data_IF_277367929020
#
_entry.id   IF_277367929020
#
_cell.length_a   1.000
_cell.length_b   1.000
_cell.length_c   1.000
_cell.angle_alpha   90.00
_cell.angle_beta   90.00
_cell.angle_gamma   90.00
#
_symmetry.space_group_name_H-M   'P 1'
#
loop_
_entity.id
_entity.type
_entity.pdbx_description
1 polymer ?
#
# COMPACT_ATOMS: atom_id res chain seq x y z
N UNK A 1 7.81 0.47 0.10
CA UNK A 1 8.03 -1.47 0.57
C UNK A 1 6.81 -2.29 -0.08
N UNK A 2 6.99 -3.29 -0.13
CA UNK A 2 6.32 -4.44 -0.90
C UNK A 2 6.15 -5.66 0.19
N UNK A 3 5.47 -5.89 0.69
CA UNK A 3 4.60 -7.16 1.24
C UNK A 3 4.19 -8.40 0.39
N UNK A 4 5.09 -9.68 -0.24
CA UNK A 4 3.92 -10.09 -0.55
C UNK A 4 4.55 -11.89 -0.29
N UNK A 5 4.17 -13.10 -1.11
CA UNK A 5 4.57 -14.30 -1.13
C UNK A 5 5.65 -14.59 -1.98
N UNK A 6 6.81 -15.62 -1.54
CA UNK A 6 8.25 -15.62 -2.49
C UNK A 6 7.92 -15.87 -3.72
N UNK A 7 6.22 -16.85 -4.26
CA UNK A 7 5.90 -17.43 -5.24
C UNK A 7 5.00 -16.34 -5.91
N UNK A 8 4.47 -14.97 -6.01
CA UNK A 8 4.23 -13.82 -6.35
C UNK A 8 5.65 -13.16 -6.80
N UNK A 9 6.35 -12.92 -8.08
CA UNK A 9 7.48 -12.67 -8.01
C UNK A 9 6.81 -11.62 -9.09
N UNK A 10 5.67 -10.88 -9.50
CA UNK A 10 5.26 -10.04 -10.27
C UNK A 10 4.67 -9.13 -9.27
N UNK A 11 4.16 -9.24 -8.24
CA UNK A 11 3.81 -8.44 -7.26
C UNK A 11 5.21 -6.92 -6.97
N UNK A 12 4.60 -5.83 -6.89
CA UNK A 12 5.19 -4.53 -6.45
C UNK A 12 6.17 -4.60 -8.30
N UNK A 13 6.38 -4.78 -9.18
CA UNK A 13 7.14 -4.81 -10.38
C UNK A 13 6.45 -3.60 -11.16
N UNK A 14 5.33 -3.18 -11.37
CA UNK A 14 4.30 -2.26 -12.10
C UNK A 14 4.50 -1.17 -10.97
N UNK A 15 4.24 -1.25 -9.87
CA UNK A 15 3.83 -0.50 -9.09
C UNK A 15 5.62 0.50 -8.74
N UNK A 16 6.80 -0.42 -8.54
CA UNK A 16 7.77 0.34 -8.70
C UNK A 16 8.24 0.49 -9.70
N UNK A 17 8.21 0.33 -10.99
CA UNK A 17 8.04 1.13 -12.16
C UNK A 17 7.94 2.55 -12.28
N UNK A 18 6.10 2.48 -11.75
CA UNK A 18 5.70 3.55 -12.52
C UNK A 18 6.25 4.71 -11.37
N UNK A 19 6.39 4.48 -9.90
CA UNK A 19 6.77 5.27 -9.44
C UNK A 19 8.25 5.61 -9.07
N UNK A 20 9.05 4.61 -9.65
CA UNK A 20 10.93 5.16 -9.94
C UNK A 20 10.79 5.74 -11.33
N UNK A 21 9.50 6.02 -12.36
CA UNK A 21 9.96 6.80 -13.51
C UNK A 21 9.59 8.29 -12.96
N UNK A 22 8.55 8.74 -12.10
CA UNK A 22 8.79 9.83 -11.28
C UNK A 22 9.16 10.21 -10.23
N UNK A 23 9.89 9.09 -9.54
CA UNK A 23 11.20 9.52 -8.39
C UNK A 23 11.92 8.93 -8.64
N UNK A 24 13.26 9.33 -9.21
CA UNK A 24 14.89 8.31 -9.56
C UNK A 24 14.95 8.01 -8.24
N UNK A 25 15.11 8.89 -6.87
CA UNK A 25 15.61 7.95 -5.44
C UNK A 25 14.13 6.89 -4.99
N UNK A 26 13.60 6.55 -5.55
CA UNK A 26 12.90 5.35 -5.04
C UNK A 26 13.80 4.54 -4.43
N UNK A 27 13.56 4.33 -3.43
CA UNK A 27 14.40 3.04 -2.50
C UNK A 27 13.29 1.83 -2.33
N UNK A 28 13.30 0.82 -2.94
CA UNK A 28 12.47 -0.58 -3.02
C UNK A 28 12.73 -1.55 -2.40
N UNK A 29 12.05 -1.77 -1.49
CA UNK A 29 12.65 -3.07 -0.51
C UNK A 29 11.16 -4.14 -0.46
N UNK A 30 11.36 -5.25 -0.63
CA UNK A 30 10.51 -6.56 -0.64
C UNK A 30 10.97 -7.19 0.62
N UNK A 31 9.57 -7.60 1.02
CA UNK A 31 9.43 -8.34 2.32
C UNK A 31 8.64 -9.48 1.96
N UNK A 32 8.89 -10.74 2.59
CA UNK A 32 7.91 -11.54 2.98
C UNK A 32 8.24 -12.46 4.04
N UNK A 33 7.04 -13.58 4.40
CA UNK A 33 6.92 -14.09 5.65
C UNK A 33 8.50 -14.77 6.02
N UNK A 34 9.35 -14.89 5.45
CA UNK A 34 10.90 -15.40 5.82
C UNK A 34 11.43 -14.34 5.96
N UNK A 35 11.11 -12.99 5.92
CA UNK A 35 11.77 -11.99 6.22
C UNK A 35 12.21 -11.87 7.96
N UNK A 36 13.65 -11.41 8.47
CA UNK A 36 13.89 -11.21 9.95
C UNK A 36 13.40 -10.06 10.25
N UNK A 37 13.37 -9.94 11.31
CA UNK A 37 12.51 -8.92 12.25
C UNK A 37 14.07 -8.10 11.97
N UNK A 38 15.29 -7.89 12.20
CA UNK A 38 16.17 -7.16 11.67
C UNK A 38 16.38 -6.30 10.42
N UNK A 39 15.28 -7.50 9.48
CA UNK A 39 15.16 -6.19 8.42
C UNK A 39 14.51 -4.91 8.57
N UNK A 40 13.24 -5.36 9.21
CA UNK A 40 12.06 -4.50 9.51
C UNK A 40 12.63 -3.15 10.46
N UNK A 41 13.52 -3.32 11.39
CA UNK A 41 14.42 -2.56 12.06
C UNK A 41 15.12 -1.70 11.31
N UNK A 42 15.88 -2.13 10.15
CA UNK A 42 16.65 -1.30 9.16
C UNK A 42 15.88 -0.67 8.20
N UNK A 43 14.82 -1.37 8.01
CA UNK A 43 13.17 -0.69 7.64
C UNK A 43 12.91 0.68 7.87
N UNK A 44 12.77 0.42 8.71
CA UNK A 44 12.27 1.68 10.05
C UNK A 44 13.43 2.89 10.03
N UNK A 45 14.65 2.58 10.57
CA UNK A 45 15.87 3.53 10.39
C UNK A 45 15.54 3.82 8.41
N UNK A 46 15.77 3.83 7.65
CA UNK A 46 15.62 4.44 6.11
C UNK A 46 13.92 5.40 6.36
N UNK A 47 12.97 4.59 6.74
CA UNK A 47 11.67 5.58 6.57
C UNK A 47 11.79 6.66 7.19
N UNK A 48 12.70 6.67 8.36
CA UNK A 48 12.60 8.14 9.02
C UNK A 48 13.30 9.38 8.05
N UNK A 49 13.55 9.25 6.97
CA UNK A 49 14.42 10.07 5.94
C UNK A 49 13.66 9.74 4.87
N UNK A 50 12.99 9.40 4.44
CA UNK A 50 11.75 9.18 3.07
C UNK A 50 10.71 10.49 3.82
N UNK A 51 10.49 10.96 2.72
CA UNK A 51 8.78 11.98 2.34
C UNK A 51 7.72 11.51 2.39
N UNK A 52 7.69 10.33 1.91
CA UNK A 52 6.59 8.96 1.81
C UNK A 52 7.08 7.73 1.74
N UNK A 53 6.23 7.10 2.64
CA UNK A 53 6.33 5.37 2.75
C UNK A 53 5.27 5.19 2.32
N UNK A 54 5.46 4.13 0.72
CA UNK A 54 4.19 3.88 0.56
C UNK A 54 4.69 1.78 0.49
N UNK A 55 3.21 1.78 1.20
CA UNK A 55 3.10 0.19 1.93
C UNK A 55 2.47 -0.62 0.66
N UNK A 56 2.88 -1.35 0.09
CA UNK A 56 2.43 -2.37 -0.56
C UNK A 56 2.12 -3.78 -0.16
N UNK A 57 0.85 -3.94 -0.06
CA UNK A 57 0.64 -5.61 0.35
C UNK A 57 -0.27 -6.54 -0.28
N UNK A 58 0.48 -7.35 -0.96
CA UNK A 58 0.12 -8.29 -1.38
C UNK A 58 -0.55 -9.92 -0.53
N UNK A 59 -1.66 -9.84 0.08
CA UNK A 59 -1.92 -10.40 0.60
C UNK A 59 -3.52 -10.63 0.30
N UNK A 60 -3.48 -12.15 -0.06
CA UNK A 60 -5.05 -12.42 -0.68
C UNK A 60 -5.85 -13.31 0.59
N UNK A 61 -6.86 -12.73 0.60
CA UNK A 61 -7.93 -13.33 1.20
C UNK A 61 -8.00 -14.96 1.13
N UNK A 62 -7.52 -15.48 2.30
CA UNK A 62 -7.93 -17.32 2.19
C UNK A 62 -9.13 -17.58 2.38
N UNK A 63 -9.97 -18.25 1.03
CA UNK A 63 -11.35 -18.41 1.70
C UNK A 63 -11.52 -19.05 2.61
N UNK A 64 -10.68 -19.99 4.08
CA UNK A 64 -11.51 -20.84 4.86
C UNK A 64 -10.28 -21.39 6.01
N UNK A 65 -9.53 -20.25 5.86
CA UNK A 65 -8.32 -20.85 6.92
C UNK A 65 -7.78 -19.45 7.98
N UNK A 66 -8.33 -19.71 9.09
CA UNK A 66 -8.07 -18.88 10.57
C UNK A 66 -7.03 -18.23 10.56
N UNK A 67 -6.02 -17.72 9.63
CA UNK A 67 -4.59 -16.73 9.30
C UNK A 67 -4.47 -16.31 7.77
N UNK A 68 -5.41 -15.51 7.99
CA UNK A 68 -5.01 -14.20 6.88
C UNK A 68 -5.18 -12.81 7.65
N UNK A 69 -4.36 -13.01 8.45
CA UNK A 69 -3.25 -11.81 9.42
C UNK A 69 -2.00 -11.51 8.58
N UNK A 70 -2.01 -10.18 8.21
CA UNK A 70 -0.55 -9.67 8.38
C UNK A 70 0.47 -10.14 9.13
N UNK A 71 1.53 -10.57 9.41
CA UNK A 71 2.46 -10.72 10.27
C UNK A 71 3.09 -9.87 11.06
N UNK A 72 2.75 -10.09 12.37
CA UNK A 72 3.25 -9.33 13.59
C UNK A 72 3.98 -8.00 13.22
N UNK A 73 5.62 -8.32 12.54
CA UNK A 73 6.24 -7.32 12.13
C UNK A 73 6.27 -6.57 11.13
N UNK A 74 5.04 -6.45 10.33
CA UNK A 74 4.11 -5.39 9.11
C UNK A 74 3.57 -4.70 9.93
N UNK A 75 2.25 -5.55 11.27
CA UNK A 75 1.71 -4.68 11.37
C UNK A 75 2.82 -3.55 13.12
N UNK A 76 3.62 -4.47 13.67
CA UNK A 76 4.89 -3.48 14.60
C UNK A 76 5.21 -2.07 13.48
N UNK A 77 5.94 -2.82 12.21
CA UNK A 77 6.63 -1.58 11.50
C UNK A 77 5.32 -0.32 11.18
N UNK A 78 3.62 -1.00 10.65
CA UNK A 78 3.34 0.34 10.56
C UNK A 78 2.68 0.82 11.88
N UNK A 79 2.76 0.40 13.11
CA UNK A 79 2.58 1.62 14.15
C UNK A 79 3.96 1.97 14.52
N UNK A 80 5.20 2.15 14.32
CA UNK A 80 6.26 2.52 14.21
C UNK A 80 5.91 3.59 13.46
N UNK A 81 5.71 3.34 12.20
CA UNK A 81 5.65 4.53 11.32
C UNK A 81 4.56 5.47 11.63
N UNK A 82 3.75 4.94 12.32
CA UNK A 82 2.17 5.84 12.85
C UNK A 82 3.11 6.61 14.13
N UNK A 83 3.53 5.96 14.76
CA UNK A 83 4.23 6.87 16.40
C UNK A 83 5.08 7.58 16.27
N UNK A 84 6.38 7.61 15.30
CA UNK A 84 7.43 8.62 14.81
C UNK A 84 6.89 9.74 13.90
N UNK A 85 5.46 9.44 13.65
CA UNK A 85 4.53 10.29 12.55
C UNK A 85 5.42 10.36 11.17
N UNK A 86 6.02 9.48 10.64
CA UNK A 86 6.45 9.32 9.10
C UNK A 86 5.34 9.11 8.32
N UNK A 87 5.23 10.02 7.55
CA UNK A 87 4.25 10.19 6.04
C UNK A 87 3.61 8.95 5.21
N UNK A 88 3.45 8.16 5.79
CA UNK A 88 2.61 6.69 4.77
C UNK A 88 1.30 6.31 4.33
N UNK A 89 1.21 5.70 3.29
CA UNK A 89 0.11 5.22 2.54
C UNK A 89 0.09 3.56 2.30
N UNK A 90 -0.48 2.77 2.86
CA UNK A 90 -1.10 1.71 2.35
C UNK A 90 -1.80 1.39 1.44
N UNK A 91 -1.10 0.31 0.31
CA UNK A 91 -1.91 0.05 -0.77
C UNK A 91 -2.11 -1.76 -0.51
N UNK A 92 -3.62 -1.86 -0.50
CA UNK A 92 -4.08 -3.50 -0.43
C UNK A 92 -3.91 -3.76 -1.77
N UNK A 93 -3.53 -4.91 -2.38
CA UNK A 93 -3.66 -5.49 -3.57
C UNK A 93 -4.32 -6.92 -3.31
N UNK A 94 -5.51 -7.30 -2.42
CA UNK A 94 -6.02 -8.62 -2.24
C UNK A 94 -6.94 -7.90 -1.35
N UNK A 95 -6.88 -8.70 -0.14
CA UNK A 95 -7.78 -8.81 0.87
C UNK A 95 -8.25 -7.30 1.74
N UNK A 96 -9.23 -7.06 1.44
CA UNK A 96 -10.44 -5.65 1.79
C UNK A 96 -10.04 -5.52 3.20
N UNK A 97 -10.31 -6.61 4.06
CA UNK A 97 -10.26 -6.58 5.46
C UNK A 97 -8.96 -6.45 6.43
N UNK A 98 -7.82 -6.09 5.11
CA UNK A 98 -6.54 -5.78 6.03
C UNK A 98 -6.86 -4.33 6.72
N UNK A 99 -7.39 -3.64 6.17
CA UNK A 99 -7.89 -2.08 6.86
C UNK A 99 -7.90 -2.19 8.37
N UNK A 100 -8.53 -3.55 8.64
CA UNK A 100 -8.90 -3.97 10.31
C UNK A 100 -7.68 -3.89 11.36
N UNK A 101 -6.63 -4.15 10.34
CA UNK A 101 -5.55 -4.70 11.37
C UNK A 101 -4.43 -3.27 11.28
N UNK A 102 -4.92 -2.08 10.81
CA UNK A 102 -4.59 -1.02 10.62
C UNK A 102 -5.22 -0.15 10.95
N UNK A 103 -6.36 0.30 12.02
CA UNK A 103 -7.16 1.18 12.16
C UNK A 103 -6.84 3.13 12.10
N UNK A 104 -5.24 3.29 12.42
CA UNK A 104 -4.90 4.29 12.42
C UNK A 104 -3.98 5.04 11.47
N UNK A 105 -4.17 4.15 10.37
CA UNK A 105 -3.48 4.32 8.71
C UNK A 105 -3.65 5.81 8.42
N UNK A 106 -2.74 6.59 8.16
CA UNK A 106 -3.12 7.70 7.74
C UNK A 106 -4.04 8.17 6.07
N UNK A 107 -3.30 6.58 5.40
CA UNK A 107 -3.93 6.86 3.94
C UNK A 107 -4.14 5.63 3.70
N UNK A 108 -5.12 4.90 3.15
CA UNK A 108 -5.59 3.70 2.73
C UNK A 108 -5.94 3.29 1.28
N UNK A 109 -5.65 2.26 0.11
CA UNK A 109 -6.28 2.09 -1.06
C UNK A 109 -6.26 0.95 -1.19
N UNK A 110 -7.89 0.59 -1.79
CA UNK A 110 -7.87 -0.64 -1.94
C UNK A 110 -7.73 -1.15 -3.87
N UNK A 111 -6.73 -1.47 -4.16
CA UNK A 111 -6.64 -1.78 -5.42
C UNK A 111 -6.45 -3.47 -6.25
N UNK A 112 -7.60 -4.10 -4.73
CA UNK A 112 -8.27 -5.37 -5.20
C UNK A 112 -8.05 -6.68 -5.52
N UNK A 113 -5.99 -6.66 -6.25
CA UNK A 113 -5.60 -7.83 -6.90
C UNK A 113 -4.24 -7.36 -7.75
N UNK A 114 -3.08 -8.48 -6.82
CA UNK A 114 -2.32 -8.12 -7.95
C UNK A 114 -1.70 -7.73 -9.35
N UNK A 115 -2.94 -8.16 -10.61
CA UNK A 115 -2.71 -8.16 -11.84
C UNK A 115 -2.36 -6.17 -12.36
N UNK A 116 -1.39 -6.33 -13.43
CA UNK A 116 -0.77 -5.79 -13.85
C UNK A 116 -1.27 -4.38 -14.06
N UNK A 117 -3.01 -4.85 -14.44
CA UNK A 117 -3.82 -3.78 -14.83
C UNK A 117 -4.13 -2.87 -13.07
N UNK A 118 -4.54 -3.40 -12.48
CA UNK A 118 -4.65 -3.08 -10.94
C UNK A 118 -3.51 -2.61 -10.69
N UNK A 119 -2.37 -3.38 -10.31
CA UNK A 119 -0.99 -1.96 -10.08
C UNK A 119 -0.66 -0.90 -10.65
N UNK A 120 -1.09 -0.83 -11.87
CA UNK A 120 -0.73 0.18 -12.86
C UNK A 120 -1.78 1.38 -12.62
N UNK A 121 -3.04 0.70 -12.46
CA UNK A 121 -3.87 1.73 -11.79
C UNK A 121 -4.05 2.37 -10.56
N UNK A 122 -3.42 1.62 -9.23
CA UNK A 122 -3.01 2.15 -8.19
C UNK A 122 -1.74 2.76 -8.33
N UNK A 123 -0.89 2.74 -8.91
CA UNK A 123 0.23 3.73 -9.57
C UNK A 123 -0.05 4.98 -9.71
N UNK A 124 -0.64 5.62 -10.65
CA UNK A 124 -2.01 5.90 -11.91
C UNK A 124 -2.25 6.78 -10.49
N UNK A 125 -3.20 6.48 -9.85
CA UNK A 125 -3.98 7.39 -8.72
C UNK A 125 -2.73 7.39 -7.79
N UNK A 126 -1.84 6.86 -7.35
CA UNK A 126 -0.94 7.77 -6.45
C UNK A 126 -0.40 8.36 -6.78
N UNK A 127 0.20 9.02 -8.00
CA UNK A 127 0.50 9.89 -8.75
C UNK A 127 -0.25 10.88 -9.07
N UNK A 128 -1.20 10.91 -8.81
CA UNK A 128 -2.43 11.98 -9.46
C UNK A 128 -2.47 11.81 -10.67
N UNK A 129 -2.39 11.37 -11.67
CA UNK A 129 -2.58 11.05 -13.16
C UNK A 129 -4.30 10.40 -13.90
N UNK A 130 -4.75 9.99 -12.75
CA UNK A 130 -6.31 9.39 -13.21
C UNK A 130 -6.70 10.06 -11.55
N UNK A 131 -8.15 9.94 -11.51
CA UNK A 131 -9.04 10.34 -10.29
C UNK A 131 -9.40 8.91 -9.37
N UNK A 132 -9.65 9.23 -8.34
CA UNK A 132 -9.97 8.06 -7.54
C UNK A 132 -11.37 8.45 -6.88
N UNK A 133 -12.09 7.48 -8.01
CA UNK A 133 -13.21 7.53 -7.89
C UNK A 133 -14.62 6.19 -7.27
N UNK A 134 -13.53 4.87 -6.92
CA UNK A 134 -13.62 3.32 -6.44
C UNK A 134 -14.47 4.00 -5.06
N UNK A 135 -15.90 3.30 -4.94
CA UNK A 135 -16.27 2.89 -3.50
C UNK A 135 -16.43 1.34 -2.98
N UNK A 136 -16.45 0.95 -1.79
CA UNK A 136 -16.71 -0.31 -1.38
C UNK A 136 -17.87 -1.22 -2.16
N UNK A 137 -17.61 -1.81 -2.41
CA UNK A 137 -18.91 -2.84 -2.89
C UNK A 137 -18.93 -4.30 -1.69
N UNK A 138 -18.79 -3.92 -0.95
CA UNK A 138 -18.69 -5.17 0.68
C UNK A 138 -18.39 -3.78 1.94
N UNK A 139 -18.63 -4.02 2.67
CA UNK A 139 -18.64 -3.55 4.10
C UNK A 139 -17.38 -3.91 5.03
N UNK A 140 -16.90 -3.11 5.62
CA UNK A 140 -15.58 -3.47 6.15
C UNK A 140 -15.74 -3.06 7.51
N UNK A 141 -16.40 -4.13 8.52
CA UNK A 141 -16.97 -4.06 9.79
C UNK A 141 -15.48 -3.55 10.73
N UNK A 142 -15.81 -2.93 11.75
CA UNK A 142 -16.96 -1.77 12.52
C UNK A 142 -16.84 -0.61 11.38
N UNK A 143 -15.96 -0.16 10.35
CA UNK A 143 -15.85 1.22 10.64
C UNK A 143 -15.96 1.55 9.30
N UNK A 144 -16.70 0.34 8.36
CA UNK A 144 -17.16 1.10 6.10
C UNK A 144 -17.67 0.24 6.00
N UNK A 145 -19.03 1.17 5.21
CA UNK A 145 -20.14 0.27 4.77
C UNK A 145 -20.07 0.46 3.41
N UNK A 146 -20.72 -0.36 2.83
CA UNK A 146 -20.89 -0.36 1.17
C UNK A 146 -21.18 0.93 1.17
N UNK A 147 -20.70 1.19 -0.19
CA UNK A 147 -20.70 2.55 -0.83
C UNK A 147 -19.56 3.90 -0.56
N UNK A 148 -19.09 3.69 0.75
CA UNK A 148 -18.08 3.72 1.15
C UNK A 148 -16.43 4.08 0.40
N UNK A 149 -16.42 5.65 0.19
CA UNK A 149 -14.75 6.03 -0.87
C UNK A 149 -14.82 6.74 -0.56
N UNK A 150 -13.43 7.58 -0.87
CA UNK A 150 -13.02 8.70 -1.04
C UNK A 150 -12.86 9.28 -2.35
N UNK A 151 -13.02 10.56 -3.13
CA UNK A 151 -13.07 11.39 -3.97
C UNK A 151 -12.36 12.03 -4.26
N UNK A 152 -10.92 11.87 -5.23
CA UNK A 152 -10.12 12.79 -5.28
C UNK A 152 -9.67 12.78 -6.95
N UNK A 153 -9.44 14.35 -7.24
CA UNK A 153 -9.78 14.50 -8.75
C UNK A 153 -7.94 14.54 -8.85
N UNK A 154 -7.53 14.04 -10.21
CA UNK A 154 -6.22 14.06 -11.02
C UNK A 154 -5.58 15.43 -10.01
N UNK A 155 -4.56 15.13 -9.85
CA UNK A 155 -3.31 16.49 -9.57
C UNK A 155 -3.47 17.41 -10.79
N UNK A 156 -4.23 18.90 -10.71
CA UNK A 156 -3.83 19.64 -11.91
C UNK A 156 -2.58 19.79 -12.38
N UNK A 157 -2.41 19.84 -13.80
CA UNK A 157 -1.45 20.25 -14.21
C UNK A 157 -0.68 21.55 -14.37
N UNK A 158 0.21 22.05 -13.46
CA UNK A 158 0.39 23.16 -13.39
C UNK A 158 1.15 23.51 -14.84
N UNK A 159 0.55 24.56 -15.39
CA UNK A 159 0.27 24.83 -16.59
C UNK A 159 1.81 25.95 -16.64
N UNK A 160 2.91 25.52 -16.01
CA UNK A 160 4.28 26.07 -16.23
C UNK A 160 4.80 26.41 -17.49
N UNK A 161 4.02 27.78 -18.73
CA UNK A 161 4.20 28.02 -19.85
C UNK A 161 5.77 28.18 -19.97
N UNK A 162 6.38 28.02 -21.55
CA UNK A 162 7.10 28.67 -21.98
C UNK A 162 8.55 28.91 -21.89
#
# INVERSE_FOLDING_TARGET
MTYRRPNDLLAGRTVDRALRDVYPRLETVTLDPDTPEASYDRLGRRARFADLVVVSLYVHAASYQGDVAVPDEVRRFMEDLRYQRIPHAVVSFGNPYLLSEFPDVQAYMLAWGGSVASQRAAADALLGRIPIRGSLPTGIPPSFAIGDGIVLEPKAVRADGG
#
